data_IF_237405054961
#
_entry.id   IF_237405054961
#
_cell.length_a   1.000
_cell.length_b   1.000
_cell.length_c   1.000
_cell.angle_alpha   90.00
_cell.angle_beta   90.00
_cell.angle_gamma   90.00
#
_symmetry.space_group_name_H-M   'P 1'
#
loop_
_entity.id
_entity.type
_entity.pdbx_description
1 polymer ?
#
# COMPACT_ATOMS: atom_id res chain seq x y z
N UNK A 1 11.35 -10.71 -55.05
CA UNK A 1 10.52 -10.05 -54.78
C UNK A 1 10.95 -10.09 -52.80
N UNK A 2 11.71 -9.53 -52.23
CA UNK A 2 11.72 -9.88 -50.29
C UNK A 2 11.27 -8.40 -49.94
N UNK A 3 10.08 -8.91 -48.86
CA UNK A 3 9.74 -8.05 -48.14
C UNK A 3 10.55 -7.53 -46.94
N UNK A 4 11.05 -6.45 -46.72
CA UNK A 4 11.65 -6.01 -45.63
C UNK A 4 10.71 -6.26 -44.09
N UNK A 5 11.08 -6.58 -43.18
CA UNK A 5 11.42 -6.06 -42.34
C UNK A 5 10.15 -4.78 -41.50
N UNK A 6 9.16 -5.16 -40.80
CA UNK A 6 8.53 -4.29 -40.30
C UNK A 6 8.59 -4.93 -38.39
N UNK A 7 9.85 -4.95 -37.95
CA UNK A 7 10.34 -5.47 -36.76
C UNK A 7 10.49 -3.99 -36.31
N UNK A 8 9.61 -2.46 -36.05
CA UNK A 8 9.53 -1.66 -35.42
C UNK A 8 8.58 -0.74 -35.37
N UNK A 9 8.41 -1.65 -34.45
CA UNK A 9 7.18 -0.55 -33.20
C UNK A 9 7.90 -0.89 -31.71
N UNK A 10 8.97 -0.55 -31.46
CA UNK A 10 9.83 -0.40 -30.22
C UNK A 10 8.84 1.01 -29.66
N UNK A 11 8.20 0.26 -27.93
CA UNK A 11 8.88 0.46 -26.93
C UNK A 11 8.85 1.97 -26.26
N UNK A 12 7.55 2.39 -26.60
CA UNK A 12 7.40 4.05 -26.67
C UNK A 12 6.13 4.06 -25.25
N UNK A 13 6.34 3.28 -24.97
CA UNK A 13 4.74 2.54 -23.63
C UNK A 13 5.47 2.90 -22.17
N UNK A 14 6.81 3.03 -22.32
CA UNK A 14 7.51 2.27 -20.45
C UNK A 14 7.51 3.43 -19.71
N UNK A 15 7.64 4.48 -20.44
CA UNK A 15 7.69 6.19 -19.90
C UNK A 15 6.70 6.97 -18.82
N UNK A 16 5.77 6.38 -18.23
CA UNK A 16 4.87 6.75 -17.18
C UNK A 16 4.05 6.22 -16.38
N UNK A 17 5.10 5.01 -15.87
CA UNK A 17 4.10 4.67 -14.22
C UNK A 17 4.68 6.08 -13.31
N UNK A 18 3.63 6.16 -12.91
CA UNK A 18 3.58 7.39 -11.65
C UNK A 18 4.74 6.50 -10.21
N UNK A 19 5.52 6.81 -9.66
CA UNK A 19 5.66 6.77 -8.87
C UNK A 19 5.17 6.17 -7.57
N UNK A 20 5.02 5.54 -7.58
CA UNK A 20 4.03 4.92 -6.11
C UNK A 20 4.38 5.16 -4.87
N UNK A 21 3.56 6.54 -4.10
CA UNK A 21 3.46 7.13 -2.88
C UNK A 21 4.17 5.78 -1.87
N UNK A 22 5.07 6.06 -1.19
CA UNK A 22 5.86 5.33 0.39
C UNK A 22 4.89 4.38 0.94
N UNK A 23 5.19 3.03 1.36
CA UNK A 23 3.80 2.40 1.70
C UNK A 23 3.02 2.83 3.10
N UNK A 24 4.28 3.76 3.67
CA UNK A 24 3.50 4.09 5.03
C UNK A 24 2.38 5.24 4.63
N UNK A 25 3.03 5.97 3.76
CA UNK A 25 1.92 6.97 3.38
C UNK A 25 0.73 6.79 2.50
N UNK A 26 0.58 5.58 2.21
CA UNK A 26 -0.70 4.58 1.22
C UNK A 26 -1.19 3.93 2.52
N UNK A 27 -0.67 3.64 3.91
CA UNK A 27 -1.42 2.58 4.70
C UNK A 27 -1.89 4.27 6.05
N UNK A 28 -1.46 4.92 6.31
CA UNK A 28 -1.97 6.46 6.85
C UNK A 28 -2.77 6.94 6.06
N UNK A 29 -2.77 6.89 4.58
CA UNK A 29 -4.11 7.53 4.36
C UNK A 29 -5.26 6.03 4.26
N UNK A 30 -4.82 4.82 4.03
CA UNK A 30 -6.39 4.21 4.60
C UNK A 30 -6.51 4.17 5.68
N UNK A 31 -5.82 4.10 6.68
CA UNK A 31 -6.60 3.93 8.02
C UNK A 31 -6.88 5.11 8.79
N UNK A 32 -6.80 5.89 8.30
CA UNK A 32 -7.95 7.75 8.22
C UNK A 32 -9.13 6.95 8.16
N UNK A 33 -9.22 6.50 6.97
CA UNK A 33 -11.44 5.85 6.73
C UNK A 33 -11.93 5.41 7.65
N UNK A 34 -10.91 4.39 8.67
CA UNK A 34 -11.11 4.33 10.06
C UNK A 34 -10.69 5.16 11.08
N UNK A 35 -10.79 6.18 11.23
CA UNK A 35 -10.87 7.13 12.31
C UNK A 35 -9.40 7.40 13.25
N UNK A 36 -8.84 6.52 12.36
CA UNK A 36 -7.02 6.67 12.74
C UNK A 36 -6.17 7.53 12.19
N UNK A 37 -5.63 8.47 13.24
CA UNK A 37 -4.63 9.00 12.63
C UNK A 37 -3.02 8.78 12.83
N UNK A 38 -2.29 8.54 11.75
CA UNK A 38 -0.98 8.19 11.86
C UNK A 38 -0.09 8.68 11.28
N UNK A 39 0.77 9.71 11.37
CA UNK A 39 1.87 9.94 10.57
C UNK A 39 2.55 9.03 9.89
N UNK A 40 2.65 9.03 8.63
CA UNK A 40 3.52 8.20 7.86
C UNK A 40 4.92 7.97 8.55
N UNK A 41 6.06 8.67 9.21
CA UNK A 41 6.90 9.08 9.47
C UNK A 41 7.18 8.10 10.95
N UNK A 42 5.90 7.98 11.95
CA UNK A 42 5.61 7.59 12.96
C UNK A 42 5.49 5.84 12.49
N UNK A 43 5.34 5.36 11.39
CA UNK A 43 4.86 4.20 11.58
C UNK A 43 6.26 3.11 11.26
N UNK A 44 6.63 2.28 11.64
CA UNK A 44 7.91 1.54 11.52
C UNK A 44 6.93 0.40 10.25
N UNK A 45 8.19 0.07 9.35
CA UNK A 45 8.30 -1.07 8.34
C UNK A 45 7.04 -2.17 8.44
N UNK A 46 7.45 -3.00 9.89
CA UNK A 46 6.56 -4.21 9.87
C UNK A 46 4.99 -3.57 10.51
N UNK A 47 4.78 -2.62 11.30
CA UNK A 47 3.89 -1.67 11.27
C UNK A 47 2.82 -1.41 10.10
N UNK A 48 3.55 -0.57 8.95
CA UNK A 48 2.80 -0.61 7.98
C UNK A 48 2.19 -1.71 6.98
N UNK A 49 3.33 -2.75 7.21
CA UNK A 49 3.20 -3.93 6.16
C UNK A 49 1.81 -4.69 7.29
N UNK A 50 1.63 -4.68 8.24
CA UNK A 50 0.75 -5.73 9.10
C UNK A 50 -0.32 -4.99 8.60
N UNK A 51 -0.86 -3.19 8.77
CA UNK A 51 -1.68 -2.88 8.05
C UNK A 51 -1.95 -2.60 7.23
N UNK A 52 -0.94 -2.91 6.34
CA UNK A 52 -1.51 -3.27 4.65
C UNK A 52 -2.30 -4.59 4.52
N UNK A 53 -2.14 -5.27 4.85
CA UNK A 53 -2.69 -6.63 5.05
C UNK A 53 -4.09 -6.47 5.60
N UNK A 54 -4.32 -6.05 6.91
CA UNK A 54 -5.46 -5.41 7.52
C UNK A 54 -6.55 -4.70 6.60
N UNK A 55 -6.21 -3.69 5.98
CA UNK A 55 -6.92 -3.15 4.93
C UNK A 55 -6.98 -4.07 3.89
N UNK A 56 -6.27 -4.93 3.18
CA UNK A 56 -6.81 -5.87 2.04
C UNK A 56 -7.53 -6.89 2.33
N UNK A 57 -7.45 -6.94 4.37
CA UNK A 57 -8.84 -8.14 4.34
C UNK A 57 -10.03 -7.23 5.01
N UNK A 58 -10.32 -5.89 4.83
CA UNK A 58 -11.46 -5.20 5.45
C UNK A 58 -12.59 -5.50 4.85
N UNK A 59 -12.33 -6.00 3.17
CA UNK A 59 -13.83 -6.19 2.73
C UNK A 59 -14.15 -6.96 3.27
N UNK A 60 -13.61 -8.40 4.20
CA UNK A 60 -13.93 -9.67 4.78
C UNK A 60 -14.38 -9.74 6.37
N UNK A 61 -13.80 -8.31 6.65
CA UNK A 61 -13.56 -8.22 8.17
C UNK A 61 -14.94 -7.43 8.83
N UNK A 62 -14.84 -6.39 8.10
CA UNK A 62 -16.25 -5.22 8.33
C UNK A 62 -15.67 -3.70 9.34
N UNK A 63 -15.94 -2.71 9.13
CA UNK A 63 -15.34 -1.24 9.70
C UNK A 63 -14.58 -1.33 11.05
N UNK A 64 -15.87 -1.97 11.72
CA UNK A 64 -15.48 -2.31 13.64
C UNK A 64 -14.34 -3.05 13.71
N UNK A 65 -14.15 -4.18 12.74
CA UNK A 65 -12.94 -5.16 13.26
C UNK A 65 -12.20 -4.89 12.43
N UNK A 66 -12.00 -4.72 11.20
CA UNK A 66 -10.67 -3.82 11.06
C UNK A 66 -9.99 -2.02 11.90
N UNK A 67 -10.94 -1.86 12.16
CA UNK A 67 -10.82 -0.64 13.22
C UNK A 67 -9.70 -0.99 14.38
N UNK A 68 -10.35 -2.18 15.15
CA UNK A 68 -9.99 -2.85 16.00
C UNK A 68 -8.52 -3.61 15.89
N UNK A 69 -8.23 -4.52 14.75
CA UNK A 69 -6.99 -4.90 14.32
C UNK A 69 -6.08 -3.60 14.10
N UNK A 70 -6.21 -2.71 13.21
CA UNK A 70 -5.48 -1.50 12.85
C UNK A 70 -4.88 -0.60 14.23
N UNK A 71 -5.90 -0.61 15.44
CA UNK A 71 -5.69 -0.11 17.10
C UNK A 71 -4.56 -0.81 17.34
N UNK A 72 -5.03 -2.57 17.42
CA UNK A 72 -3.96 -3.47 17.99
C UNK A 72 -2.66 -3.29 17.53
N UNK A 73 -2.52 -2.90 15.94
CA UNK A 73 -0.97 -3.15 15.44
C UNK A 73 -0.11 -1.89 16.00
N UNK A 74 -0.80 -0.39 16.04
CA UNK A 74 -0.26 0.43 16.57
C UNK A 74 0.20 0.36 18.19
N UNK A 75 -0.39 -0.87 19.05
CA UNK A 75 -0.04 -1.09 20.01
C UNK A 75 0.59 -2.17 20.47
N UNK A 76 1.32 -2.91 19.28
CA UNK A 76 2.12 -3.98 20.05
C UNK A 76 3.25 -3.46 19.57
N UNK A 77 3.98 -4.31 21.17
CA UNK A 77 5.14 -4.03 21.07
C UNK A 77 6.19 -5.02 20.47
N UNK A 78 5.68 -5.98 19.63
CA UNK A 78 6.13 -6.59 18.48
C UNK A 78 6.89 -5.95 16.99
N UNK A 79 5.86 -4.80 16.76
CA UNK A 79 6.23 -4.37 15.65
C UNK A 79 6.54 -2.92 16.41
N UNK A 80 7.19 -2.24 17.43
CA UNK A 80 7.71 -1.65 17.58
C UNK A 80 9.08 -1.96 17.11
N UNK A 81 9.98 -1.54 15.87
CA UNK A 81 11.32 -1.38 15.61
C UNK A 81 12.77 -0.83 16.97
#
# INVERSE_FOLDING_TARGET
>A
MRTPFMLGVVLLLSACVPAQPPMEERVAAGVRYYGIDVRPEELTFDQAAAMSLTLDQAGRHGYLDTRRRLRAILRNPDFAD
#
